data_IF_544856276598
#
_entry.id   IF_544856276598
#
_cell.length_a   1.000
_cell.length_b   1.000
_cell.length_c   1.000
_cell.angle_alpha   90.00
_cell.angle_beta   90.00
_cell.angle_gamma   90.00
#
_symmetry.space_group_name_H-M   'P 1'
#
loop_
_entity.id
_entity.type
_entity.pdbx_description
1 polymer ?
#
# COMPACT_ATOMS: atom_id res chain seq x y z
N UNK A 1 22.70 -1.54 2.31
CA UNK A 1 22.82 -1.23 3.56
C UNK A 1 21.71 -0.43 4.39
N UNK A 2 21.42 -0.56 5.29
CA UNK A 2 20.18 -0.02 5.98
C UNK A 2 20.80 0.41 7.26
N UNK A 3 21.11 1.67 7.22
CA UNK A 3 22.54 2.32 8.64
C UNK A 3 20.65 2.44 9.59
N UNK A 4 20.99 1.84 10.60
CA UNK A 4 19.83 1.42 11.66
C UNK A 4 19.93 2.88 12.23
N UNK A 5 21.08 3.39 11.97
CA UNK A 5 21.36 5.06 12.89
C UNK A 5 21.86 5.79 11.80
N UNK A 6 21.71 5.96 10.56
CA UNK A 6 21.94 6.38 9.20
C UNK A 6 20.97 7.68 9.35
N UNK A 7 21.81 8.70 8.94
CA UNK A 7 20.89 9.80 8.57
C UNK A 7 19.34 9.56 7.26
N UNK A 8 18.23 10.03 8.00
CA UNK A 8 17.22 9.87 7.11
C UNK A 8 17.27 11.08 5.56
N UNK A 9 18.49 10.44 5.20
CA UNK A 9 18.73 11.52 3.77
C UNK A 9 17.92 10.66 2.81
N UNK A 10 16.72 9.51 2.93
CA UNK A 10 15.84 9.20 2.09
C UNK A 10 14.31 9.33 2.31
N UNK A 11 14.05 9.72 3.62
CA UNK A 11 12.86 10.10 3.97
C UNK A 11 12.23 10.92 3.31
N UNK A 12 11.18 11.05 2.49
CA UNK A 12 10.44 11.87 1.82
C UNK A 12 10.17 13.26 2.38
N UNK A 13 10.09 12.75 3.79
CA UNK A 13 9.92 14.29 4.50
C UNK A 13 11.06 15.24 5.00
N UNK A 14 12.42 14.24 5.28
CA UNK A 14 13.25 15.25 5.06
C UNK A 14 13.73 15.34 4.02
N UNK A 15 13.81 14.96 2.82
CA UNK A 15 14.11 15.67 1.19
C UNK A 15 12.86 16.32 1.44
N UNK A 16 11.73 16.76 1.44
CA UNK A 16 10.86 18.18 1.44
C UNK A 16 11.69 19.40 2.25
N UNK A 17 11.70 18.66 3.64
CA UNK A 17 12.24 19.92 4.68
C UNK A 17 13.58 20.18 4.02
N UNK A 18 14.49 19.40 3.55
CA UNK A 18 16.07 19.98 2.87
C UNK A 18 15.85 20.81 1.49
N UNK A 19 14.71 20.68 0.57
CA UNK A 19 14.79 21.49 -0.67
C UNK A 19 14.08 22.43 -0.37
N UNK A 20 12.92 22.30 0.61
CA UNK A 20 11.85 23.33 0.67
C UNK A 20 12.29 24.67 2.04
N UNK A 21 12.44 24.08 2.81
CA UNK A 21 12.72 24.66 4.58
C UNK A 21 11.50 24.47 5.21
N UNK A 22 10.19 23.52 4.50
CA UNK A 22 9.00 23.50 4.89
C UNK A 22 9.19 22.24 6.35
N UNK A 23 8.40 22.02 7.24
CA UNK A 23 8.90 21.56 8.19
C UNK A 23 7.64 20.13 7.69
N UNK A 24 7.82 18.94 7.69
CA UNK A 24 7.18 18.13 7.83
C UNK A 24 7.01 16.66 8.65
N UNK A 25 5.64 16.45 8.81
CA UNK A 25 5.31 15.57 10.13
C UNK A 25 5.31 14.07 9.08
N UNK A 26 5.74 13.09 9.38
CA UNK A 26 5.25 11.95 8.67
C UNK A 26 4.07 10.72 9.87
N UNK A 27 3.14 10.45 9.47
CA UNK A 27 2.23 9.75 9.87
C UNK A 27 2.25 8.07 9.25
N UNK A 28 3.00 7.92 8.56
CA UNK A 28 3.15 6.87 7.48
C UNK A 28 3.62 6.16 8.62
N UNK A 29 3.12 4.59 9.01
CA UNK A 29 2.81 3.33 9.41
C UNK A 29 2.86 2.71 8.47
N UNK A 30 3.98 1.21 8.41
CA UNK A 30 4.02 0.26 8.05
C UNK A 30 2.81 -0.58 7.78
N UNK A 31 2.21 -0.95 6.87
CA UNK A 31 1.02 -2.01 7.24
C UNK A 31 -0.29 -1.07 7.00
N UNK A 32 -0.16 0.14 7.36
CA UNK A 32 -1.76 0.70 7.62
C UNK A 32 -2.56 0.54 6.16
N UNK A 33 -3.78 0.47 6.31
CA UNK A 33 -4.96 1.06 5.36
C UNK A 33 -5.09 2.56 5.55
N UNK A 34 -5.92 3.16 4.34
CA UNK A 34 -6.62 3.98 4.89
C UNK A 34 -6.99 4.50 5.82
N UNK A 35 -7.47 4.16 6.62
CA UNK A 35 -8.39 4.18 7.94
C UNK A 35 -7.24 4.45 8.49
N UNK A 36 -6.89 4.11 9.12
CA UNK A 36 -5.00 4.30 10.08
C UNK A 36 -4.05 5.10 9.76
N UNK A 37 -3.98 4.95 7.94
CA UNK A 37 -2.28 6.04 8.15
C UNK A 37 -3.21 7.51 7.55
N UNK A 38 -4.90 7.35 7.13
CA UNK A 38 -5.33 8.93 6.49
C UNK A 38 -5.83 9.52 8.04
N UNK A 39 -6.59 9.08 8.33
CA UNK A 39 -7.28 9.51 9.41
C UNK A 39 -7.08 9.04 10.92
N UNK A 40 -7.05 8.17 11.32
CA UNK A 40 -7.08 7.95 12.53
C UNK A 40 -5.74 7.91 12.50
N UNK A 41 -4.62 8.09 12.62
CA UNK A 41 -3.41 8.53 13.12
C UNK A 41 -2.92 9.35 13.11
N UNK A 42 -2.92 9.97 11.97
CA UNK A 42 -3.19 12.01 11.97
C UNK A 42 -3.70 12.56 12.96
N UNK A 43 -4.75 12.23 13.29
CA UNK A 43 -5.94 13.39 14.24
C UNK A 43 -5.59 12.73 15.48
N UNK A 44 -5.48 11.38 15.64
CA UNK A 44 -4.81 10.78 17.06
C UNK A 44 -3.57 11.54 17.69
N UNK A 45 -2.64 11.74 16.59
CA UNK A 45 -1.06 12.17 17.22
C UNK A 45 -1.30 13.55 17.02
N UNK A 46 -1.84 14.46 16.49
CA UNK A 46 -2.49 15.73 16.46
C UNK A 46 -2.78 16.00 17.95
N UNK A 47 -3.96 15.06 18.25
CA UNK A 47 -4.63 15.54 19.73
C UNK A 47 -3.75 15.61 20.58
N UNK A 48 -2.58 14.36 20.43
CA UNK A 48 -1.84 13.97 21.19
C UNK A 48 -1.02 15.01 21.76
N UNK A 49 -0.33 15.26 21.02
CA UNK A 49 0.65 16.27 20.94
C UNK A 49 0.13 17.52 21.59
N UNK A 50 -1.27 17.72 21.05
CA UNK A 50 -1.68 18.80 21.32
C UNK A 50 -2.47 19.07 22.93
N UNK A 51 -2.72 17.62 23.29
CA UNK A 51 -3.05 17.36 24.98
C UNK A 51 -1.71 17.54 25.64
N UNK A 52 -0.22 17.65 25.39
CA UNK A 52 0.85 17.70 26.28
C UNK A 52 0.93 19.51 26.31
N UNK A 53 1.17 19.64 27.57
CA UNK A 53 1.71 21.23 27.66
C UNK A 53 3.04 21.66 27.09
N UNK A 54 3.96 20.45 26.88
CA UNK A 54 5.11 20.80 26.38
C UNK A 54 5.32 21.65 24.96
N UNK A 55 3.94 20.80 23.54
CA UNK A 55 4.11 21.33 22.31
C UNK A 55 3.15 21.35 22.10
N UNK A 56 2.94 22.26 21.04
CA UNK A 56 1.47 22.87 20.44
C UNK A 56 1.81 23.21 19.19
N UNK A 57 1.30 21.81 18.62
CA UNK A 57 0.84 21.97 16.81
C UNK A 57 -0.41 22.92 16.46
N UNK A 58 0.02 23.86 15.14
CA UNK A 58 -0.71 23.82 14.06
C UNK A 58 -1.39 23.45 13.71
N UNK A 59 -2.75 23.64 13.07
CA UNK A 59 -3.65 22.06 12.22
C UNK A 59 -2.17 22.54 10.63
N UNK A 60 -1.85 21.45 10.23
CA UNK A 60 -1.26 21.30 8.67
C UNK A 60 -1.72 22.22 7.84
N UNK A 61 -0.86 22.38 6.95
CA UNK A 61 -1.04 23.25 5.65
C UNK A 61 -1.42 22.59 4.86
N UNK A 62 -1.08 21.63 4.46
CA UNK A 62 -1.03 20.35 3.62
C UNK A 62 -0.73 19.14 4.26
N UNK A 63 -1.78 18.04 3.43
CA UNK A 63 -1.73 17.01 3.53
C UNK A 63 -1.50 16.27 2.30
N UNK A 64 -0.12 15.44 2.59
CA UNK A 64 0.46 14.85 1.39
C UNK A 64 0.06 13.23 1.39
N UNK A 65 -0.99 12.64 0.91
CA UNK A 65 -1.35 11.36 0.69
C UNK A 65 -0.94 10.38 -0.23
N UNK A 66 0.08 9.09 0.24
CA UNK A 66 0.42 8.30 -0.76
C UNK A 66 -0.70 7.13 -0.70
N UNK A 67 -1.23 7.15 -1.96
CA UNK A 67 -1.45 6.04 -2.35
C UNK A 67 -1.34 4.89 -3.17
N UNK A 68 -0.68 3.94 -2.70
CA UNK A 68 -0.10 2.83 -3.39
C UNK A 68 -0.44 1.53 -3.73
N UNK A 69 -0.84 1.59 -5.22
CA UNK A 69 -1.44 0.57 -5.82
C UNK A 69 -1.37 -1.15 -5.31
N UNK A 70 0.02 -1.08 -4.95
CA UNK A 70 0.51 -2.94 -4.55
C UNK A 70 -0.40 -3.40 -3.79
N UNK A 71 -0.88 -2.84 -2.41
CA UNK A 71 -1.51 -3.28 -1.27
C UNK A 71 -2.67 -2.49 -0.53
N UNK A 72 -2.74 -0.70 -0.81
CA UNK A 72 -3.75 -0.12 -0.20
C UNK A 72 -4.92 -0.83 -0.09
N UNK A 73 -5.41 -1.25 -1.46
CA UNK A 73 -6.27 -1.71 -1.94
C UNK A 73 -7.23 -3.17 -0.42
N UNK A 74 -5.96 -4.16 -0.59
CA UNK A 74 -5.94 -4.84 0.27
C UNK A 74 -5.94 -4.62 1.88
N UNK A 75 -5.42 -3.92 2.49
CA UNK A 75 -4.95 -3.46 3.62
C UNK A 75 -6.43 -2.71 4.06
N UNK A 76 -7.48 -2.37 2.82
CA UNK A 76 -8.61 -1.44 3.13
C UNK A 76 -9.49 -2.48 3.55
N UNK A 77 -9.51 -3.49 2.34
CA UNK A 77 -10.31 -4.36 2.85
C UNK A 77 -9.80 -5.69 4.00
N UNK A 78 -8.55 -5.85 4.06
CA UNK A 78 -8.39 -6.44 5.55
C UNK A 78 -8.81 -5.87 6.24
N UNK A 79 -9.02 -4.38 6.26
CA UNK A 79 -9.37 -3.45 7.63
C UNK A 79 -10.72 -3.77 7.71
N UNK A 80 -11.95 -4.02 6.99
CA UNK A 80 -13.28 -3.86 6.93
C UNK A 80 -13.40 -5.73 7.44
N UNK A 81 -12.82 -6.44 6.58
CA UNK A 81 -12.94 -7.78 7.43
C UNK A 81 -12.92 -8.14 8.86
N UNK A 82 -11.59 -7.61 9.15
CA UNK A 82 -11.32 -7.89 10.71
C UNK A 82 -12.23 -7.15 11.66
N UNK A 83 -12.39 -6.15 10.89
CA UNK A 83 -13.71 -5.21 12.18
C UNK A 83 -14.85 -5.30 11.88
N UNK A 84 -15.93 -5.47 10.70
CA UNK A 84 -17.14 -6.12 10.88
C UNK A 84 -17.15 -7.53 10.67
N UNK A 85 -16.11 -8.18 10.53
CA UNK A 85 -16.51 -9.93 10.27
C UNK A 85 -17.38 -9.95 9.47
N UNK A 86 -17.75 -9.37 8.37
CA UNK A 86 -18.50 -9.46 7.51
C UNK A 86 -17.79 -10.57 6.46
N UNK A 87 -18.32 -11.65 5.83
CA UNK A 87 -18.09 -12.24 5.12
C UNK A 87 -17.99 -11.48 3.40
N UNK A 88 -16.96 -11.56 2.60
CA UNK A 88 -16.79 -11.47 1.43
C UNK A 88 -18.41 -11.18 0.44
N UNK A 89 -19.63 -11.81 0.72
CA UNK A 89 -20.97 -11.82 0.72
C UNK A 89 -21.07 -10.78 0.57
N UNK A 90 -21.06 -10.21 2.00
CA UNK A 90 -21.98 -8.88 3.18
C UNK A 90 -21.29 -7.69 2.69
N UNK A 91 -20.03 -7.45 2.42
CA UNK A 91 -19.00 -6.72 2.16
C UNK A 91 -19.68 -5.62 1.32
N UNK A 92 -20.56 -5.67 0.29
CA UNK A 92 -21.37 -5.31 -0.80
C UNK A 92 -22.33 -4.92 -0.15
N UNK A 93 -22.98 -5.71 0.56
CA UNK A 93 -24.23 -4.79 1.23
C UNK A 93 -24.14 -4.07 2.38
N UNK A 94 -22.60 -4.14 2.92
CA UNK A 94 -22.34 -2.95 4.06
C UNK A 94 -22.25 -1.29 3.49
N UNK A 95 -21.76 -1.26 2.56
CA UNK A 95 -21.24 -0.01 2.02
C UNK A 95 -22.74 0.80 1.28
N UNK A 96 -24.09 0.48 2.07
CA UNK A 96 -25.18 1.53 2.04
C UNK A 96 -24.26 2.84 3.07
N UNK A 97 -23.83 3.88 2.55
CA UNK A 97 -22.88 5.23 2.82
C UNK A 97 -22.91 5.06 4.60
N UNK A 98 -24.75 5.65 4.69
CA UNK A 98 -24.59 6.21 5.71
C UNK A 98 -24.34 4.90 6.74
N UNK A 99 -24.40 3.46 7.11
CA UNK A 99 -24.36 2.56 7.57
C UNK A 99 -22.79 2.47 7.65
N UNK A 100 -21.82 2.38 6.40
CA UNK A 100 -20.18 2.15 6.18
C UNK A 100 -19.87 3.83 7.33
N UNK A 101 -20.11 4.82 6.86
CA UNK A 101 -19.91 6.16 7.90
C UNK A 101 -20.14 6.10 9.45
N UNK A 102 -21.13 5.45 9.91
CA UNK A 102 -21.39 5.08 11.17
C UNK A 102 -20.33 4.23 11.90
N UNK A 103 -19.78 2.86 10.96
CA UNK A 103 -19.02 1.98 11.03
C UNK A 103 -17.64 3.06 11.51
N UNK A 104 -17.13 3.40 10.53
CA UNK A 104 -15.73 3.99 10.34
C UNK A 104 -15.98 4.94 11.57
N UNK A 105 -16.95 5.83 11.78
CA UNK A 105 -16.80 6.76 12.98
C UNK A 105 -16.86 6.09 14.21
N UNK A 106 -17.61 4.36 15.15
CA UNK A 106 -17.52 3.49 16.00
C UNK A 106 -15.95 3.50 16.26
N UNK A 107 -15.23 2.94 15.42
CA UNK A 107 -14.03 2.51 15.20
C UNK A 107 -12.96 3.57 15.49
N UNK A 108 -13.15 5.26 15.21
CA UNK A 108 -12.60 5.85 15.22
C UNK A 108 -12.69 6.46 16.79
N UNK A 109 -13.80 6.27 17.42
CA UNK A 109 -14.07 6.85 18.43
C UNK A 109 -13.14 5.39 19.36
N UNK A 110 -13.54 4.18 19.10
CA UNK A 110 -12.69 3.34 19.70
C UNK A 110 -11.41 3.38 20.01
N UNK A 111 -10.53 3.67 18.39
CA UNK A 111 -8.95 4.46 18.47
C UNK A 111 -8.80 5.43 19.50
N UNK A 112 -9.51 6.19 19.69
CA UNK A 112 -9.47 7.72 20.35
C UNK A 112 -9.71 7.25 22.01
N UNK A 113 -10.79 6.50 22.23
CA UNK A 113 -11.17 6.06 23.66
C UNK A 113 -9.54 5.05 24.13
N UNK A 114 -9.16 4.59 23.41
CA UNK A 114 -7.87 3.27 23.83
C UNK A 114 -6.61 4.55 23.69
N UNK A 115 -6.29 5.37 22.59
CA UNK A 115 -5.16 6.35 22.79
C UNK A 115 -4.88 7.12 23.87
N UNK A 116 -6.24 7.69 24.75
CA UNK A 116 -6.62 8.92 25.81
C UNK A 116 -7.09 7.70 27.03
N UNK A 117 -6.81 6.73 26.88
CA UNK A 117 -7.11 5.74 28.32
C UNK A 117 -5.71 5.79 29.64
N UNK A 118 -6.03 6.12 30.54
CA UNK A 118 -4.57 6.47 31.02
C UNK A 118 -3.94 4.80 31.41
N UNK A 119 -4.88 3.89 31.50
CA UNK A 119 -4.60 2.54 31.59
C UNK A 119 -3.93 2.12 30.36
N UNK A 120 -4.43 2.37 29.28
CA UNK A 120 -3.47 2.51 27.87
C UNK A 120 -2.10 2.63 28.33
N UNK A 121 -1.53 3.64 28.65
CA UNK A 121 -0.30 4.27 28.87
C UNK A 121 0.65 3.47 30.43
N UNK A 122 -0.29 2.91 31.42
CA UNK A 122 0.67 2.08 32.61
C UNK A 122 0.80 0.55 31.33
N UNK A 123 0.57 0.35 30.29
CA UNK A 123 0.70 -0.94 30.03
C UNK A 123 1.52 -0.58 28.64
N UNK A 124 1.52 -0.02 28.18
CA UNK A 124 2.45 0.52 27.17
C UNK A 124 3.97 0.89 27.87
N UNK A 125 4.47 1.07 28.64
CA UNK A 125 5.14 1.37 29.94
C UNK A 125 6.31 0.00 29.22
N UNK A 126 7.06 0.70 28.59
CA UNK A 126 8.23 -0.39 27.97
C UNK A 126 8.22 -2.08 27.91
N UNK A 127 7.55 -2.67 28.74
CA UNK A 127 8.26 -3.80 28.65
C UNK A 127 6.97 -5.06 28.05
N UNK A 128 5.86 -4.64 27.45
CA UNK A 128 5.01 -5.23 26.75
C UNK A 128 5.35 -5.05 25.30
N UNK A 129 5.66 -3.91 24.93
CA UNK A 129 6.54 -3.45 23.67
C UNK A 129 7.67 -3.64 22.90
N UNK A 130 8.68 -3.95 23.97
CA UNK A 130 9.67 -4.93 23.56
C UNK A 130 9.59 -6.14 23.40
N UNK A 131 8.63 -7.12 24.65
CA UNK A 131 8.34 -8.16 24.65
C UNK A 131 7.55 -8.67 23.12
N UNK A 132 6.66 -7.70 22.73
CA UNK A 132 5.85 -8.24 21.61
C UNK A 132 6.85 -7.89 19.89
N UNK A 133 7.65 -6.70 20.11
CA UNK A 133 8.50 -6.74 19.25
C UNK A 133 9.64 -7.38 19.16
N UNK A 134 9.89 -8.60 20.24
CA UNK A 134 10.80 -8.86 20.44
C UNK A 134 10.48 -10.26 19.62
N UNK A 135 9.18 -11.10 20.35
CA UNK A 135 8.54 -11.95 20.08
C UNK A 135 8.05 -12.21 18.00
N UNK A 136 7.78 -11.07 17.99
CA UNK A 136 7.47 -10.11 16.11
C UNK A 136 8.95 -10.58 15.72
N UNK A 137 9.83 -10.18 15.75
CA UNK A 137 11.20 -9.87 15.21
C UNK A 137 11.76 -10.94 15.13
N UNK A 138 11.43 -12.48 16.52
CA UNK A 138 11.78 -14.13 16.82
C UNK A 138 10.78 -14.93 15.37
N UNK A 139 9.39 -13.92 15.54
CA UNK A 139 8.16 -15.09 15.04
C UNK A 139 9.00 -14.31 13.32
N UNK A 140 9.27 -13.15 12.84
CA UNK A 140 9.62 -13.17 11.55
C UNK A 140 10.77 -13.44 10.96
N UNK A 141 11.75 -13.35 11.66
CA UNK A 141 12.90 -14.19 11.48
C UNK A 141 13.27 -15.50 11.78
N UNK A 142 12.28 -16.31 12.06
CA UNK A 142 11.98 -17.88 11.65
C UNK A 142 11.28 -18.37 10.40
N UNK A 143 10.16 -17.59 10.47
CA UNK A 143 9.58 -17.16 9.27
C UNK A 143 10.13 -16.77 7.57
N UNK A 144 11.19 -16.13 8.15
CA UNK A 144 12.61 -15.78 6.92
C UNK A 144 13.22 -16.78 6.95
N UNK A 145 13.52 -18.02 7.55
CA UNK A 145 14.49 -18.63 7.91
C UNK A 145 13.91 -20.11 7.33
N UNK A 146 12.69 -19.90 7.28
CA UNK A 146 11.95 -21.30 6.64
C UNK A 146 11.64 -20.62 4.90
N UNK A 147 11.13 -19.58 4.83
CA UNK A 147 11.44 -18.94 3.71
C UNK A 147 12.62 -19.03 2.62
N UNK A 148 13.95 -18.88 3.57
CA UNK A 148 15.35 -18.93 2.23
C UNK A 148 15.67 -20.23 1.94
N UNK A 149 15.23 -21.38 2.57
CA UNK A 149 15.16 -22.86 2.53
C UNK A 149 14.54 -23.12 1.48
N UNK A 150 13.18 -22.67 1.27
CA UNK A 150 12.66 -23.46 0.47
C UNK A 150 12.71 -22.46 -1.61
N UNK A 151 13.12 -21.34 -1.09
CA UNK A 151 12.93 -20.49 -1.85
C UNK A 151 14.83 -20.33 -2.71
N UNK A 152 15.67 -21.08 -2.09
CA UNK A 152 17.12 -21.02 -2.35
C UNK A 152 17.17 -21.74 -3.75
N UNK A 153 16.49 -22.84 -4.07
CA UNK A 153 16.65 -23.42 -5.23
C UNK A 153 15.92 -22.65 -6.58
N UNK A 154 14.67 -21.90 -5.85
CA UNK A 154 14.18 -21.10 -7.17
C UNK A 154 14.46 -19.89 -7.34
N UNK A 155 15.13 -19.40 -6.56
CA UNK A 155 15.64 -18.09 -7.25
C UNK A 155 17.55 -18.02 -7.32
N UNK A 156 18.15 -19.04 -7.52
CA UNK A 156 19.59 -18.81 -8.03
C UNK A 156 18.97 -19.39 -9.52
N UNK A 157 18.35 -19.68 -10.42
CA UNK A 157 17.99 -19.50 -11.51
C UNK A 157 17.45 -18.53 -12.08
N UNK A 158 16.68 -17.37 -11.70
CA UNK A 158 16.29 -16.41 -12.04
C UNK A 158 17.30 -14.98 -11.95
N UNK A 159 17.77 -15.22 -10.65
CA UNK A 159 18.89 -13.91 -10.68
C UNK A 159 19.72 -14.03 -11.34
N UNK A 160 20.29 -14.87 -12.56
CA UNK A 160 21.00 -14.38 -13.95
C UNK A 160 20.64 -13.74 -14.56
N UNK A 161 20.12 -12.59 -14.74
CA UNK A 161 19.43 -11.73 -15.92
C UNK A 161 18.81 -13.03 -16.82
N UNK A 162 18.53 -13.74 -16.69
CA UNK A 162 18.01 -14.67 -17.68
C UNK A 162 16.11 -14.32 -17.83
N UNK A 163 16.09 -14.10 -19.12
CA UNK A 163 14.46 -13.94 -19.20
C UNK A 163 13.65 -15.13 -19.34
N UNK A 164 12.83 -15.70 -18.15
CA UNK A 164 12.12 -16.55 -17.89
C UNK A 164 11.40 -17.24 -19.04
N UNK A 165 11.57 -18.00 -18.98
CA UNK A 165 10.71 -18.92 -20.23
C UNK A 165 10.12 -20.45 -19.53
N UNK A 166 8.65 -20.64 -20.06
CA UNK A 166 7.51 -21.12 -19.48
C UNK A 166 7.24 -22.05 -20.99
N UNK A 167 6.66 -23.29 -20.88
CA UNK A 167 6.13 -23.92 -22.27
C UNK A 167 4.69 -24.00 -21.55
N UNK A 168 3.61 -22.86 -22.42
CA UNK A 168 1.98 -22.75 -22.43
C UNK A 168 1.84 -23.19 -24.32
N UNK A 169 0.49 -24.34 -23.89
CA UNK A 169 -0.03 -25.21 -25.04
C UNK A 169 1.20 -25.23 -25.97
N UNK A 170 2.49 -25.93 -25.93
CA UNK A 170 3.75 -26.39 -26.46
C UNK A 170 4.72 -25.24 -27.18
N UNK A 171 4.00 -23.97 -27.06
CA UNK A 171 5.19 -22.83 -27.10
C UNK A 171 5.83 -22.48 -26.34
N UNK A 172 7.22 -21.79 -26.71
CA UNK A 172 7.77 -21.19 -25.57
C UNK A 172 7.33 -19.51 -25.51
N UNK A 173 6.96 -19.39 -24.25
CA UNK A 173 6.42 -17.95 -23.52
C UNK A 173 7.49 -17.47 -22.87
N UNK A 174 7.93 -15.87 -23.04
CA UNK A 174 8.73 -15.12 -22.89
C UNK A 174 7.74 -14.58 -21.36
N UNK A 175 8.50 -14.69 -20.02
CA UNK A 175 7.66 -14.30 -19.01
C UNK A 175 8.42 -12.88 -18.27
N UNK A 176 7.80 -11.61 -17.87
CA UNK A 176 8.46 -10.76 -16.85
C UNK A 176 9.46 -9.98 -17.67
N UNK A 177 9.64 -9.72 -19.03
CA UNK A 177 10.48 -9.50 -19.94
C UNK A 177 9.71 -8.21 -19.97
N UNK A 178 10.51 -6.70 -19.50
CA UNK A 178 10.64 -5.55 -19.53
C UNK A 178 11.66 -4.77 -19.96
N UNK A 179 11.90 -3.52 -20.48
CA UNK A 179 12.55 -2.85 -21.86
C UNK A 179 13.16 -1.68 -21.01
N UNK A 180 14.07 -1.93 -20.67
CA UNK A 180 15.07 -0.99 -19.54
C UNK A 180 16.45 -0.62 -20.49
N UNK A 181 16.73 0.25 -20.35
CA UNK A 181 17.99 1.05 -21.52
C UNK A 181 18.22 0.44 -23.06
N UNK A 182 16.51 0.33 -24.10
CA UNK A 182 16.87 0.02 -24.79
C UNK A 182 16.56 -1.73 -25.14
N UNK A 183 16.62 -2.23 -24.03
CA UNK A 183 17.09 -3.78 -24.05
C UNK A 183 16.06 -4.63 -23.15
N UNK A 184 15.95 -5.83 -23.51
CA UNK A 184 15.08 -6.78 -22.60
C UNK A 184 15.87 -6.97 -21.89
N UNK A 185 15.03 -7.11 -20.53
CA UNK A 185 15.69 -7.43 -19.49
C UNK A 185 14.41 -8.01 -18.59
N UNK A 186 14.83 -8.94 -18.24
CA UNK A 186 14.24 -10.30 -17.05
C UNK A 186 13.87 -9.51 -15.69
N UNK A 187 12.65 -9.31 -15.05
CA UNK A 187 11.83 -8.90 -14.00
C UNK A 187 11.81 -10.08 -13.00
N UNK A 188 12.38 -9.86 -11.87
CA UNK A 188 11.87 -11.01 -10.36
C UNK A 188 10.37 -11.23 -10.88
N UNK A 189 9.84 -12.42 -10.45
CA UNK A 189 8.93 -13.12 -10.53
C UNK A 189 8.18 -12.72 -9.25
N UNK A 190 8.72 -12.14 -8.46
CA UNK A 190 7.72 -11.94 -7.01
C UNK A 190 7.63 -10.44 -6.84
N UNK A 191 7.17 -9.48 -8.11
CA UNK A 191 7.49 -8.38 -8.12
C UNK A 191 5.38 -8.01 -8.18
N UNK A 192 5.21 -6.90 -6.99
CA UNK A 192 3.94 -6.66 -6.32
C UNK A 192 2.86 -6.20 -8.08
N UNK A 193 1.80 -6.93 -8.12
CA UNK A 193 0.93 -6.97 -9.43
C UNK A 193 0.02 -5.19 -8.61
N UNK A 194 -0.76 -4.71 -9.32
CA UNK A 194 -1.66 -4.19 -8.80
C UNK A 194 -3.16 -5.19 -8.48
N UNK A 195 -4.12 -4.62 -7.62
CA UNK A 195 -5.38 -5.47 -7.38
C UNK A 195 -5.94 -5.49 -9.16
N UNK A 196 -5.99 -6.99 -8.72
CA UNK A 196 -6.47 -7.45 -10.30
C UNK A 196 -8.39 -7.33 -10.14
N UNK A 197 -9.10 -6.72 -10.96
CA UNK A 197 -10.37 -6.68 -11.38
C UNK A 197 -11.41 -7.73 -12.24
N UNK A 198 -12.39 -8.16 -11.91
CA UNK A 198 -13.47 -8.33 -12.80
C UNK A 198 -13.25 -9.60 -13.71
N UNK A 199 -12.52 -10.75 -12.88
CA UNK A 199 -12.66 -11.72 -13.37
C UNK A 199 -14.54 -12.70 -12.72
N UNK A 200 -14.36 -13.72 -13.96
CA UNK A 200 -15.98 -14.32 -13.83
C UNK A 200 -15.90 -15.32 -12.44
N UNK A 201 -16.66 -16.04 -12.19
CA UNK A 201 -16.62 -17.07 -11.02
C UNK A 201 -15.68 -18.58 -11.26
N UNK A 202 -15.35 -18.81 -12.59
CA UNK A 202 -14.52 -19.54 -13.14
C UNK A 202 -12.94 -19.10 -12.57
N UNK A 203 -12.79 -17.96 -12.99
CA UNK A 203 -11.46 -17.33 -12.58
C UNK A 203 -11.13 -16.70 -10.81
N UNK A 204 -11.68 -17.70 -9.82
CA UNK A 204 -11.94 -16.58 -8.35
C UNK A 204 -11.27 -16.76 -7.69
N UNK A 205 -9.67 -17.36 -8.09
CA UNK A 205 -8.42 -17.58 -7.82
C UNK A 205 -7.62 -16.26 -7.59
N UNK A 206 -7.90 -15.21 -8.86
CA UNK A 206 -7.07 -14.58 -9.20
C UNK A 206 -7.34 -12.65 -8.80
N UNK A 207 -8.34 -12.72 -8.80
CA UNK A 207 -8.75 -11.30 -8.48
C UNK A 207 -9.84 -11.12 -7.60
N UNK A 208 -9.83 -9.61 -7.26
CA UNK A 208 -10.88 -9.02 -6.32
C UNK A 208 -12.28 -8.75 -7.08
N UNK A 209 -13.22 -9.05 -6.35
CA UNK A 209 -14.82 -9.09 -7.23
C UNK A 209 -15.06 -7.48 -6.64
N UNK A 210 -15.86 -6.57 -8.01
CA UNK A 210 -16.04 -5.47 -8.18
C UNK A 210 -16.62 -4.65 -6.94
N UNK A 211 -17.52 -5.40 -6.09
CA UNK A 211 -18.12 -4.98 -4.85
C UNK A 211 -17.15 -5.00 -3.84
N UNK A 212 -15.47 -6.14 -3.61
CA UNK A 212 -14.84 -5.53 -2.72
C UNK A 212 -13.88 -4.23 -3.35
N UNK A 213 -13.59 -4.25 -4.44
CA UNK A 213 -13.40 -3.13 -4.92
C UNK A 213 -13.79 -1.74 -4.46
N UNK A 214 -14.57 -1.45 -4.51
CA UNK A 214 -16.06 -0.26 -4.41
C UNK A 214 -15.98 -0.35 -3.22
N UNK A 215 -15.72 -1.46 -1.76
CA UNK A 215 -15.29 -1.15 -0.51
C UNK A 215 -14.21 -0.76 -0.33
N UNK A 216 -13.29 -1.14 -0.58
CA UNK A 216 -11.62 -1.06 -0.65
C UNK A 216 -11.83 1.12 -0.71
N UNK A 217 -12.00 1.37 -1.96
CA UNK A 217 -11.96 2.29 -2.42
C UNK A 217 -13.32 3.36 -1.69
N UNK A 218 -14.13 2.71 -0.72
CA UNK A 218 -14.97 3.70 0.18
C UNK A 218 -14.22 3.62 1.40
N UNK A 219 -13.08 3.02 2.01
CA UNK A 219 -12.18 3.21 3.26
C UNK A 219 -11.73 4.28 2.15
N UNK A 220 -11.25 4.30 1.63
CA UNK A 220 -9.64 5.28 1.27
C UNK A 220 -10.85 6.84 0.92
N UNK A 221 -12.51 7.19 0.46
CA UNK A 221 -12.75 8.04 0.69
C UNK A 221 -13.25 8.56 1.55
N UNK A 222 -13.64 7.81 2.21
CA UNK A 222 -13.87 8.19 3.90
C UNK A 222 -13.01 8.60 4.50
N UNK A 223 -12.14 8.06 4.60
CA UNK A 223 -10.86 8.26 5.60
C UNK A 223 -10.52 9.96 5.31
N UNK A 224 -10.67 10.08 3.55
CA UNK A 224 -10.10 11.25 3.50
C UNK A 224 -11.35 12.85 3.91
N UNK A 225 -12.41 12.35 3.58
CA UNK A 225 -13.56 12.97 4.22
C UNK A 225 -13.17 13.23 5.32
N UNK A 226 -13.21 12.33 6.59
CA UNK A 226 -13.21 12.78 7.55
C UNK A 226 -11.84 13.60 8.52
N UNK A 227 -10.56 12.93 7.30
CA UNK A 227 -9.39 13.93 7.50
C UNK A 227 -9.53 15.70 7.27
N UNK A 228 -10.57 15.87 6.14
CA UNK A 228 -10.70 16.76 5.84
C UNK A 228 -11.54 17.53 6.27
N UNK A 229 -12.59 17.57 6.91
CA UNK A 229 -13.36 17.62 8.04
C UNK A 229 -13.13 18.07 9.26
N UNK A 230 -11.70 17.25 9.34
CA UNK A 230 -11.32 17.57 11.29
C UNK A 230 -10.80 18.57 10.79
N UNK A 231 -9.51 18.37 9.52
CA UNK A 231 -8.82 20.15 9.16
C UNK A 231 -9.10 20.53 8.32
N UNK A 232 -10.15 21.12 8.05
CA UNK A 232 -10.85 22.01 6.93
C UNK A 232 -10.28 22.64 6.39
N UNK A 233 -9.41 23.72 6.72
CA UNK A 233 -8.25 24.95 6.42
C UNK A 233 -7.20 23.94 5.63
N UNK A 234 -6.52 22.74 5.53
CA UNK A 234 -5.90 22.00 4.86
C UNK A 234 -5.94 21.53 3.61
N UNK A 235 -5.11 22.13 2.95
CA UNK A 235 -5.02 21.27 1.23
C UNK A 235 -4.48 20.27 1.09
N UNK A 236 -5.33 19.04 0.84
CA UNK A 236 -5.33 17.68 0.58
C UNK A 236 -4.46 17.39 -0.73
N UNK A 237 -3.65 16.54 -0.96
CA UNK A 237 -2.70 16.33 -2.12
C UNK A 237 -2.48 14.57 -2.39
N UNK A 238 -3.28 14.34 -3.17
CA UNK A 238 -3.29 12.37 -3.13
C UNK A 238 -2.04 12.13 -4.88
N UNK A 239 -0.96 11.27 -3.49
CA UNK A 239 0.28 10.88 -5.36
C UNK A 239 -0.27 9.42 -4.80
N UNK A 240 -0.43 9.07 -6.20
CA UNK A 240 -1.05 7.72 -6.74
C UNK A 240 0.41 7.03 -7.01
N UNK A 241 1.20 5.81 -6.12
CA UNK A 241 2.15 5.72 -6.84
C UNK A 241 1.59 4.18 -7.04
N UNK A 242 2.22 3.89 -8.90
CA UNK A 242 2.26 2.21 -9.36
C UNK A 242 2.73 1.31 -8.37
N UNK A 243 1.91 0.25 -8.85
CA UNK A 243 2.68 -1.05 -7.89
C UNK A 243 3.94 -1.71 -8.76
N UNK A 244 4.73 -2.63 -8.32
CA UNK A 244 6.30 -2.53 -8.67
C UNK A 244 6.03 -2.82 -9.86
N UNK A 245 4.83 -4.13 -10.66
CA UNK A 245 4.66 -4.46 -12.14
C UNK A 245 4.24 -3.42 -12.85
N UNK A 246 3.27 -2.54 -12.63
CA UNK A 246 2.59 -0.96 -13.04
C UNK A 246 3.98 0.23 -13.32
N UNK A 247 5.34 -0.57 -12.66
CA UNK A 247 6.08 0.50 -12.77
C UNK A 247 6.92 0.49 -14.17
N UNK A 248 6.84 -0.68 -14.30
CA UNK A 248 7.75 -1.09 -15.69
C UNK A 248 6.69 -1.00 -16.99
N UNK A 249 7.68 -0.80 -18.06
CA UNK A 249 7.39 -1.29 -19.22
C UNK A 249 7.70 -2.68 -19.89
N UNK A 250 6.49 -3.79 -19.60
CA UNK A 250 6.83 -4.60 -19.94
C UNK A 250 6.04 -5.14 -21.20
N UNK A 251 7.08 -6.03 -22.08
CA UNK A 251 6.82 -6.33 -23.15
C UNK A 251 6.41 -7.79 -23.61
N UNK A 252 6.78 -8.38 -22.28
CA UNK A 252 6.47 -9.86 -22.53
C UNK A 252 4.58 -10.33 -22.66
N UNK A 253 4.44 -10.99 -22.89
CA UNK A 253 2.44 -11.34 -23.32
C UNK A 253 2.15 -11.58 -22.01
N UNK A 254 2.48 -11.90 -21.27
CA UNK A 254 2.07 -12.94 -19.95
C UNK A 254 3.32 -12.61 -18.64
N UNK A 255 2.58 -12.33 -17.28
CA UNK A 255 3.80 -12.01 -16.26
C UNK A 255 3.61 -13.09 -15.56
N UNK A 256 4.41 -12.95 -14.60
CA UNK A 256 4.66 -14.14 -13.35
C UNK A 256 4.63 -13.53 -12.28
N UNK A 257 4.14 -13.07 -11.41
CA UNK A 257 3.84 -12.31 -10.25
C UNK A 257 3.26 -13.15 -8.56
N UNK A 258 3.62 -12.23 -7.95
CA UNK A 258 3.26 -12.56 -6.41
C UNK A 258 1.85 -11.61 -6.27
N UNK A 259 1.14 -12.79 -6.03
CA UNK A 259 -0.65 -12.17 -5.66
C UNK A 259 -0.81 -12.03 -3.64
N UNK A 260 -0.91 -11.06 -3.56
CA UNK A 260 -1.15 -11.03 -2.14
C UNK A 260 -1.24 -12.00 -0.69
N UNK A 261 -2.27 -12.94 -1.11
CA UNK A 261 -1.90 -14.49 -0.69
C UNK A 261 -0.88 -15.24 -0.77
N UNK A 262 0.49 -15.04 -1.20
CA UNK A 262 1.53 -15.70 -1.78
C UNK A 262 1.80 -16.15 -2.88
N UNK A 263 0.80 -16.81 -3.76
CA UNK A 263 0.82 -17.81 -4.36
C UNK A 263 1.31 -17.09 -5.81
N UNK A 264 2.11 -17.46 -6.43
CA UNK A 264 2.41 -17.40 -7.85
C UNK A 264 1.53 -17.31 -8.54
N UNK A 265 1.39 -16.27 -9.28
CA UNK A 265 0.62 -16.89 -10.79
C UNK A 265 0.51 -16.09 -11.99
N UNK A 266 0.56 -16.81 -13.29
CA UNK A 266 0.43 -16.06 -14.82
C UNK A 266 -0.87 -15.35 -15.20
N UNK A 267 -0.54 -13.97 -15.47
CA UNK A 267 -1.45 -13.47 -16.12
C UNK A 267 -0.92 -12.75 -17.13
N UNK A 268 -2.10 -12.41 -18.17
CA UNK A 268 -1.78 -11.35 -19.20
C UNK A 268 -1.19 -9.69 -18.57
N UNK A 269 0.02 -9.53 -19.25
CA UNK A 269 0.04 -8.04 -19.07
C UNK A 269 -0.93 -6.80 -19.32
N UNK A 270 -1.83 -6.85 -20.56
CA UNK A 270 -2.70 -5.95 -20.44
C UNK A 270 -4.01 -6.29 -19.46
N UNK A 271 -3.95 -7.18 -18.66
CA UNK A 271 -4.77 -7.05 -17.52
C UNK A 271 -4.16 -6.18 -16.08
N UNK A 272 -2.44 -6.48 -16.20
CA UNK A 272 -1.91 -5.41 -15.30
C UNK A 272 -2.55 -4.19 -15.93
N UNK A 273 -2.18 -3.82 -17.12
CA UNK A 273 -2.38 -2.10 -17.82
C UNK A 273 -4.14 -1.87 -17.52
N UNK A 274 -4.66 -2.77 -17.49
CA UNK A 274 -5.99 -2.67 -17.11
C UNK A 274 -6.34 -2.17 -15.86
N UNK A 275 -6.12 -3.14 -14.77
CA UNK A 275 -6.15 -2.75 -13.27
C UNK A 275 -5.41 -1.50 -13.12
N UNK A 276 -4.64 -0.97 -13.91
CA UNK A 276 -3.99 0.24 -13.16
C UNK A 276 -4.43 1.04 -13.39
N UNK A 277 -5.05 1.24 -15.02
CA UNK A 277 -5.73 2.30 -15.48
C UNK A 277 -7.31 2.72 -14.45
N UNK A 278 -7.94 1.50 -14.44
CA UNK A 278 -8.94 1.28 -13.28
C UNK A 278 -8.77 1.91 -11.93
N UNK A 279 -7.66 1.45 -11.29
CA UNK A 279 -7.57 1.87 -9.91
C UNK A 279 -7.00 3.38 -9.75
N UNK A 280 -6.31 3.79 -10.83
CA UNK A 280 -5.79 4.72 -11.11
C UNK A 280 -6.62 6.03 -11.22
N UNK A 281 -7.56 5.64 -12.51
CA UNK A 281 -9.27 6.42 -12.88
C UNK A 281 -10.28 6.51 -11.42
N UNK A 282 -10.00 5.50 -10.86
CA UNK A 282 -11.06 6.06 -9.63
C UNK A 282 -10.41 6.59 -8.69
N UNK A 283 -9.03 6.74 -8.16
CA UNK A 283 -8.40 7.45 -7.04
C UNK A 283 -8.89 8.59 -7.57
N UNK A 284 -8.16 9.25 -9.00
CA UNK A 284 -8.60 10.58 -9.35
C UNK A 284 -9.80 11.02 -9.22
N UNK A 285 -10.80 9.81 -9.82
CA UNK A 285 -12.15 10.71 -9.58
C UNK A 285 -12.41 10.87 -8.16
N UNK A 286 -12.48 10.44 -6.75
CA UNK A 286 -12.19 10.93 -5.98
C UNK A 286 -11.54 12.16 -5.66
N UNK A 287 -10.31 12.51 -5.75
CA UNK A 287 -9.87 13.87 -5.59
C UNK A 287 -10.58 15.18 -6.28
N UNK A 288 -10.80 14.59 -7.88
CA UNK A 288 -11.77 15.26 -8.70
C UNK A 288 -13.40 15.96 -7.86
N UNK A 289 -13.76 14.94 -7.32
CA UNK A 289 -15.22 15.18 -7.05
C UNK A 289 -15.19 15.75 -5.66
N UNK A 290 -13.81 15.97 -4.95
CA UNK A 290 -13.77 16.88 -3.73
C UNK A 290 -13.01 17.55 -3.39
N UNK A 291 -12.30 18.09 -4.89
CA UNK A 291 -11.39 19.25 -4.62
C UNK A 291 -10.13 19.55 -3.92
N UNK A 292 -10.00 17.90 -4.28
CA UNK A 292 -8.19 17.48 -4.15
C UNK A 292 -7.56 17.65 -5.09
N UNK A 293 -6.28 17.88 -4.70
CA UNK A 293 -5.18 17.89 -5.95
C UNK A 293 -4.86 16.57 -5.91
N UNK A 294 -4.44 15.91 -7.46
CA UNK A 294 -4.02 14.52 -7.68
C UNK A 294 -2.80 14.31 -8.50
N UNK A 295 -2.18 13.52 -8.14
CA UNK A 295 -0.55 13.71 -8.82
C UNK A 295 -0.39 12.20 -9.00
N UNK A 296 -0.34 12.30 -10.18
CA UNK A 296 -0.25 10.36 -10.83
C UNK A 296 1.56 10.29 -11.26
N UNK A 297 2.17 9.42 -10.31
CA UNK A 297 3.56 9.18 -10.21
C UNK A 297 4.18 8.55 -11.14
N UNK A 298 3.04 7.46 -11.49
CA UNK A 298 3.27 6.36 -12.70
C UNK A 298 4.59 6.60 -13.66
N UNK A 299 3.64 7.86 -14.72
CA UNK A 299 5.09 8.46 -15.21
C UNK A 299 6.14 8.66 -15.08
N UNK A 300 6.56 9.43 -14.18
CA UNK A 300 7.86 9.96 -13.47
C UNK A 300 8.55 7.72 -13.09
N UNK A 301 7.98 7.46 -12.15
CA UNK A 301 8.73 6.32 -11.90
C UNK A 301 8.58 5.58 -12.79
N UNK A 302 8.21 5.30 -14.38
CA UNK A 302 8.59 4.61 -15.10
C UNK A 302 9.41 4.75 -16.25
N UNK A 303 9.56 6.22 -15.83
CA UNK A 303 10.63 6.57 -17.10
C UNK A 303 12.19 6.60 -15.80
N UNK A 304 11.93 6.73 -14.44
CA UNK A 304 13.13 5.99 -13.94
C UNK A 304 13.42 4.14 -13.94
N UNK A 305 12.52 3.57 -13.87
CA UNK A 305 12.36 2.14 -13.96
C UNK A 305 13.17 1.19 -15.60
N UNK A 306 12.97 2.87 -16.44
CA UNK A 306 13.12 2.18 -17.47
C UNK A 306 14.74 2.44 -17.53
N UNK A 307 15.76 3.09 -16.10
CA UNK A 307 16.86 3.08 -16.44
C UNK A 307 17.76 2.12 -15.27
N UNK A 308 16.89 1.91 -14.53
CA UNK A 308 17.67 1.02 -13.65
C UNK A 308 16.16 0.20 -12.77
N UNK A 309 16.65 -0.73 -11.71
CA UNK A 309 15.65 -1.16 -11.07
C UNK A 309 14.83 -0.75 -9.91
N UNK A 310 13.97 0.26 -9.71
CA UNK A 310 13.59 0.96 -8.64
C UNK A 310 12.87 0.38 -7.72
N UNK A 311 13.08 -1.25 -7.60
CA UNK A 311 12.87 -2.04 -6.57
C UNK A 311 13.72 -2.96 -6.25
N UNK A 312 14.88 -3.10 -4.99
CA UNK A 312 15.46 -4.05 -4.73
C UNK A 312 15.02 -5.31 -4.60
N UNK A 313 16.19 -6.24 -4.92
CA UNK A 313 15.18 -7.97 -4.30
C UNK A 313 14.46 -8.09 -3.47
N UNK A 314 14.96 -7.48 -2.11
CA UNK A 314 15.02 -7.63 -1.01
C UNK A 314 13.97 -6.92 -0.12
N UNK A 315 13.29 -5.28 -1.35
CA UNK A 315 13.15 -4.33 -0.41
C UNK A 315 11.26 -4.38 0.14
N UNK A 316 10.99 -5.69 0.11
CA UNK A 316 9.36 -6.25 0.05
C UNK A 316 9.37 -6.94 1.32
#
# INVERSE_FOLDING_TARGET
>A
KRNFFGSPDYSPAHLIFKKTGIDVVSFGQAGAGSFDGIWSEPVTQFLYINSTKNYRLHPPKYFLIFFYEGNDVYDNLQFVNENLRATEKEIGKVYEVNRFQRFLKAEFEKVVNRKFDRSFWKDMLFARSIFQGASNLFKEWASLKKISKENNSYHQSIYKGGVAVILMNGEKVELNVALMNGKKTGLPSHLQAPPLFGYTDSEKKIGLRNESLTGAIEVFKQSLLNLNKFFPQSEIKIVFIPSTLSSYKIISSNVHYRGFMQSLNIIETATIEKSHTRLCGAIKQIAVNHNFSFINSTKSIRLAASFEFMHGPLDW
#
